data_IF_882194467083
#
_entry.id   IF_882194467083
#
_cell.length_a   1.000
_cell.length_b   1.000
_cell.length_c   1.000
_cell.angle_alpha   90.00
_cell.angle_beta   90.00
_cell.angle_gamma   90.00
#
_symmetry.space_group_name_H-M   'P 1'
#
loop_
_entity.id
_entity.type
_entity.pdbx_description
1 polymer ?
#
# COMPACT_ATOMS: atom_id res chain seq x y z
N UNK A 1 -14.78 -27.93 -34.55
CA UNK A 1 -13.41 -27.76 -33.48
C UNK A 1 -12.58 -26.74 -33.85
N UNK A 2 -12.38 -25.64 -33.70
CA UNK A 2 -11.90 -24.88 -34.45
C UNK A 2 -11.41 -23.74 -33.05
N UNK A 3 -10.78 -24.82 -32.19
CA UNK A 3 -9.37 -24.46 -31.25
C UNK A 3 -8.24 -24.04 -32.09
N UNK A 4 -8.30 -22.83 -33.06
CA UNK A 4 -7.30 -22.61 -33.49
C UNK A 4 -6.55 -21.89 -31.88
N UNK A 5 -5.09 -22.72 -31.61
CA UNK A 5 -4.32 -22.24 -30.35
C UNK A 5 -4.61 -20.87 -29.79
N UNK A 6 -5.14 -20.26 -29.42
CA UNK A 6 -5.29 -19.20 -29.17
C UNK A 6 -4.32 -18.74 -28.59
N UNK A 7 -3.29 -19.46 -27.90
CA UNK A 7 -1.43 -18.94 -27.97
C UNK A 7 -1.07 -18.33 -28.89
N UNK A 8 -0.84 -19.53 -29.81
CA UNK A 8 0.17 -19.34 -31.31
C UNK A 8 -0.71 -18.17 -31.89
N UNK A 9 -1.81 -17.68 -31.58
CA UNK A 9 -2.45 -16.36 -31.80
C UNK A 9 -2.16 -15.20 -32.07
N UNK A 10 -1.68 -15.52 -29.86
CA UNK A 10 -1.65 -14.36 -29.32
C UNK A 10 0.51 -13.82 -29.52
N UNK A 11 0.65 -12.71 -29.95
CA UNK A 11 1.95 -12.72 -30.75
C UNK A 11 2.89 -12.04 -29.42
N UNK A 12 4.14 -12.77 -28.98
CA UNK A 12 4.73 -12.35 -27.94
C UNK A 12 5.03 -10.44 -27.41
N UNK A 13 4.78 -10.30 -28.58
CA UNK A 13 4.69 -8.31 -28.08
C UNK A 13 3.00 -7.73 -27.43
N UNK A 14 2.37 -8.45 -27.36
CA UNK A 14 1.01 -8.62 -26.96
C UNK A 14 1.31 -8.81 -25.49
N UNK A 15 2.00 -10.36 -25.07
CA UNK A 15 1.70 -10.39 -23.51
C UNK A 15 2.83 -9.09 -22.94
N UNK A 16 4.11 -8.61 -23.91
CA UNK A 16 4.87 -8.13 -23.34
C UNK A 16 4.16 -6.64 -22.57
N UNK A 17 3.01 -6.35 -23.42
CA UNK A 17 2.15 -4.95 -23.06
C UNK A 17 1.36 -5.26 -21.93
N UNK A 18 0.86 -6.65 -22.02
CA UNK A 18 -0.34 -7.04 -20.80
C UNK A 18 0.91 -6.86 -19.40
N UNK A 19 1.91 -7.38 -19.40
CA UNK A 19 2.89 -7.30 -18.27
C UNK A 19 3.40 -6.14 -17.85
N UNK A 20 3.87 -5.18 -19.30
CA UNK A 20 3.79 -3.41 -18.82
C UNK A 20 2.71 -3.25 -18.37
N UNK A 21 1.57 -2.93 -18.94
CA UNK A 21 0.37 -2.42 -17.84
C UNK A 21 0.17 -2.78 -16.71
N UNK A 22 0.81 -3.99 -16.35
CA UNK A 22 0.05 -4.52 -15.04
C UNK A 22 1.47 -3.88 -13.92
N UNK A 23 2.35 -3.72 -14.32
CA UNK A 23 4.05 -3.13 -13.60
C UNK A 23 3.94 -1.76 -13.65
N UNK A 24 3.03 -1.02 -14.39
CA UNK A 24 3.06 0.18 -14.42
C UNK A 24 1.87 0.56 -13.03
N UNK A 25 0.91 -0.30 -13.08
CA UNK A 25 -0.53 -0.28 -12.20
C UNK A 25 0.01 -0.34 -11.08
N UNK A 26 1.03 -1.06 -10.73
CA UNK A 26 1.53 -1.19 -9.29
C UNK A 26 2.40 -0.25 -9.12
N UNK A 27 2.85 0.52 -10.03
CA UNK A 27 3.85 1.74 -9.66
C UNK A 27 3.23 2.78 -9.44
N UNK A 28 1.85 3.03 -10.08
CA UNK A 28 1.15 3.86 -9.56
C UNK A 28 0.26 3.47 -8.35
N UNK A 29 0.34 2.70 -7.35
CA UNK A 29 -0.40 2.56 -6.32
C UNK A 29 0.62 2.15 -5.26
N UNK A 30 1.77 1.60 -5.93
CA UNK A 30 2.74 1.65 -4.45
C UNK A 30 3.74 2.90 -4.51
N UNK A 31 3.75 3.69 -3.14
CA UNK A 31 4.83 4.10 -2.86
C UNK A 31 6.43 3.80 -3.39
N UNK A 32 6.76 4.95 -4.37
CA UNK A 32 8.17 4.24 -5.28
C UNK A 32 9.13 4.17 -4.29
N UNK A 33 9.43 2.21 -4.61
CA UNK A 33 10.41 1.89 -3.70
C UNK A 33 11.89 1.73 -3.99
N UNK A 34 12.16 2.72 -4.63
CA UNK A 34 13.43 2.37 -5.09
C UNK A 34 13.48 1.68 -6.59
N UNK A 35 14.93 1.59 -7.24
CA UNK A 35 15.54 0.64 -8.34
C UNK A 35 14.80 -0.42 -8.08
N UNK A 36 15.56 -1.71 -6.82
CA UNK A 36 14.80 -2.98 -6.42
C UNK A 36 13.49 -2.93 -6.68
N UNK A 37 12.84 -2.16 -6.13
CA UNK A 37 11.44 -2.60 -5.95
C UNK A 37 10.77 -2.15 -7.49
N UNK A 38 11.55 -1.45 -8.34
CA UNK A 38 10.52 -1.94 -10.03
C UNK A 38 10.94 -3.20 -10.24
N UNK A 39 12.06 -3.62 -10.13
CA UNK A 39 12.73 -5.01 -10.27
C UNK A 39 11.49 -5.63 -9.52
N UNK A 40 11.12 -5.80 -8.67
CA UNK A 40 10.22 -6.62 -8.11
C UNK A 40 8.81 -6.57 -8.53
N UNK A 41 8.29 -5.85 -8.90
CA UNK A 41 7.21 -5.17 -9.65
C UNK A 41 7.00 -5.89 -10.56
N UNK A 42 8.25 -5.86 -11.82
CA UNK A 42 7.88 -6.54 -12.92
C UNK A 42 8.01 -8.21 -13.07
N UNK A 43 8.78 -8.58 -12.04
CA UNK A 43 8.69 -9.83 -11.65
C UNK A 43 7.42 -10.91 -11.00
N UNK A 44 6.45 -9.76 -10.47
CA UNK A 44 5.25 -10.29 -9.64
C UNK A 44 4.36 -10.23 -11.08
N UNK A 45 4.51 -8.78 -11.95
CA UNK A 45 3.79 -8.80 -13.21
C UNK A 45 4.06 -9.89 -14.27
N UNK A 46 5.61 -10.07 -14.60
CA UNK A 46 5.66 -11.42 -15.19
C UNK A 46 4.82 -12.68 -14.83
N UNK A 47 5.26 -13.21 -13.53
CA UNK A 47 4.80 -14.35 -12.86
C UNK A 47 3.18 -14.66 -13.31
N UNK A 48 2.58 -13.66 -13.22
CA UNK A 48 1.14 -13.04 -12.48
C UNK A 48 0.33 -13.23 -14.61
N UNK A 49 1.28 -12.58 -15.31
CA UNK A 49 0.68 -12.77 -16.27
C UNK A 49 0.79 -14.03 -17.27
N UNK A 50 2.10 -14.66 -16.75
CA UNK A 50 2.06 -16.72 -16.91
C UNK A 50 1.24 -17.45 -16.94
N UNK A 51 0.93 -17.10 -15.14
CA UNK A 51 0.13 -17.88 -14.19
C UNK A 51 -1.12 -18.06 -15.28
N UNK A 52 -1.47 -16.82 -15.47
CA UNK A 52 -3.11 -16.54 -16.15
C UNK A 52 -3.26 -16.79 -17.53
N UNK A 53 -1.53 -17.02 -18.48
CA UNK A 53 -1.70 -17.65 -19.57
C UNK A 53 -1.66 -19.30 -19.95
N UNK A 54 -1.09 -19.74 -18.71
CA UNK A 54 -1.37 -21.37 -18.76
C UNK A 54 -2.72 -21.44 -18.34
N UNK A 55 -3.26 -21.30 -17.14
CA UNK A 55 -4.43 -21.35 -16.89
C UNK A 55 -5.55 -21.05 -17.88
N UNK A 56 -5.65 -19.81 -18.89
CA UNK A 56 -6.72 -19.48 -19.65
C UNK A 56 -7.26 -20.66 -20.77
N UNK A 57 -8.21 -21.21 -21.31
CA UNK A 57 -8.61 -21.45 -22.09
C UNK A 57 -9.15 -20.90 -23.43
N UNK A 58 -8.82 -19.41 -23.12
CA UNK A 58 -9.42 -19.15 -24.75
C UNK A 58 -8.57 -17.09 -24.25
N UNK A 59 -8.39 -16.66 -25.56
CA UNK A 59 -7.75 -15.34 -25.68
C UNK A 59 -8.77 -14.28 -24.96
N UNK A 60 -10.46 -14.57 -24.84
CA UNK A 60 -11.22 -14.00 -23.91
C UNK A 60 -11.20 -13.95 -22.68
N UNK A 61 -10.43 -15.74 -22.14
CA UNK A 61 -10.88 -15.85 -21.00
C UNK A 61 -9.35 -14.86 -20.26
N UNK A 62 -8.21 -15.25 -21.25
CA UNK A 62 -6.66 -14.78 -20.49
C UNK A 62 -7.09 -13.37 -20.50
N UNK A 63 -7.91 -12.47 -21.03
CA UNK A 63 -8.08 -10.78 -21.15
C UNK A 63 -9.14 -10.75 -19.92
N UNK A 64 -10.29 -11.69 -19.88
CA UNK A 64 -10.77 -10.96 -18.64
C UNK A 64 -10.17 -11.77 -17.25
N UNK A 65 -9.47 -12.73 -17.16
CA UNK A 65 -8.87 -12.76 -16.24
C UNK A 65 -7.58 -12.24 -15.65
N UNK A 66 -6.86 -11.15 -16.35
CA UNK A 66 -5.69 -10.48 -16.33
C UNK A 66 -6.51 -9.03 -15.48
N UNK A 67 -7.94 -8.40 -16.70
CA UNK A 67 -8.43 -7.34 -16.03
C UNK A 67 -9.14 -7.25 -14.76
N UNK A 68 -9.58 -8.58 -14.51
CA UNK A 68 -10.18 -9.26 -12.91
C UNK A 68 -9.14 -8.74 -11.79
N UNK A 69 -7.84 -9.91 -11.93
CA UNK A 69 -6.85 -9.67 -10.78
C UNK A 69 -5.83 -8.70 -10.32
N UNK A 70 -5.73 -7.45 -12.20
CA UNK A 70 -5.55 -6.43 -12.16
C UNK A 70 -6.09 -5.52 -10.98
N UNK A 71 -7.51 -5.94 -10.72
CA UNK A 71 -8.53 -5.06 -10.07
C UNK A 71 -7.92 -5.21 -8.46
N UNK A 72 -8.13 -6.89 -8.26
CA UNK A 72 -7.47 -6.72 -7.03
C UNK A 72 -6.46 -6.33 -6.53
N UNK A 73 -5.30 -6.65 -7.21
CA UNK A 73 -3.51 -6.22 -6.99
C UNK A 73 -3.90 -4.43 -6.66
N UNK A 74 -4.78 -3.57 -7.14
CA UNK A 74 -4.68 -2.48 -6.94
C UNK A 74 -5.41 -2.01 -5.56
N UNK A 75 -6.51 -3.02 -5.34
CA UNK A 75 -7.16 -3.20 -4.06
C UNK A 75 -6.78 -3.17 -2.87
N UNK A 76 -6.04 -4.50 -3.21
CA UNK A 76 -4.67 -4.91 -2.09
C UNK A 76 -4.07 -4.03 -1.49
N UNK A 77 -3.25 -2.94 -2.45
CA UNK A 77 -2.20 -1.96 -2.21
C UNK A 77 -2.67 -0.84 -1.83
N UNK A 78 -3.80 -0.29 -1.96
CA UNK A 78 -4.60 0.76 -1.10
C UNK A 78 -4.67 0.27 0.30
N UNK A 79 -4.96 -0.96 0.63
CA UNK A 79 -6.07 -1.73 2.30
C UNK A 79 -4.23 -1.74 2.73
N UNK A 80 -3.07 -1.81 2.57
CA UNK A 80 -1.78 -2.15 2.69
C UNK A 80 -1.45 -0.45 3.57
N UNK A 81 -1.80 0.40 2.57
CA UNK A 81 -1.03 1.58 2.62
C UNK A 81 -1.90 2.41 4.23
N UNK A 82 -3.23 2.02 4.34
CA UNK A 82 -4.71 2.51 4.94
C UNK A 82 -4.55 2.16 6.52
N UNK A 83 -3.09 1.26 7.15
CA UNK A 83 -3.02 1.13 8.64
C UNK A 83 -2.18 1.65 9.47
N UNK A 84 -1.80 3.02 8.62
CA UNK A 84 -0.23 3.70 9.19
C UNK A 84 -0.93 5.11 9.86
N UNK A 85 -2.64 5.30 10.40
CA UNK A 85 -2.91 6.45 11.27
C UNK A 85 -2.32 6.05 12.86
N UNK A 86 -1.16 6.53 13.17
CA UNK A 86 -0.82 6.86 14.55
C UNK A 86 -2.03 7.43 15.42
N UNK A 87 -2.49 6.60 16.30
CA UNK A 87 -3.42 7.30 17.06
C UNK A 87 -3.07 8.35 17.57
N UNK A 88 -2.98 9.93 17.47
CA UNK A 88 -2.71 10.84 18.07
C UNK A 88 -2.71 11.46 19.10
N UNK A 89 -1.26 11.20 19.80
CA UNK A 89 -1.22 11.48 21.12
C UNK A 89 -0.79 12.96 21.38
N UNK A 90 -2.03 13.71 21.39
CA UNK A 90 -2.21 15.16 21.96
C UNK A 90 -1.60 15.63 23.28
N UNK A 91 -0.10 15.84 23.57
CA UNK A 91 0.26 16.15 25.10
C UNK A 91 0.34 17.73 24.61
N UNK A 92 -0.33 18.68 25.76
CA UNK A 92 0.41 19.57 26.14
C UNK A 92 1.52 19.55 26.83
N UNK A 93 2.75 19.81 26.56
CA UNK A 93 3.61 20.08 27.34
C UNK A 93 3.73 21.91 27.83
N UNK A 94 3.45 22.20 28.79
CA UNK A 94 4.01 23.41 29.64
C UNK A 94 4.36 23.17 31.20
N UNK A 95 5.87 23.46 31.22
CA UNK A 95 6.56 23.99 32.43
C UNK A 95 7.67 24.36 31.76
N UNK A 96 8.63 25.27 32.60
CA UNK A 96 8.01 25.86 33.98
C UNK A 96 8.72 27.19 34.14
N UNK A 97 9.23 27.97 35.64
CA UNK A 97 10.20 27.75 36.43
C UNK A 97 9.69 27.65 37.61
N UNK A 98 9.94 26.34 38.65
CA UNK A 98 11.44 26.45 39.19
C UNK A 98 11.71 27.49 40.21
N UNK A 99 12.33 27.09 41.79
CA UNK A 99 12.70 27.66 42.87
C UNK A 99 11.65 28.14 43.93
N UNK A 100 11.71 28.08 45.02
CA UNK A 100 12.95 27.42 45.76
C UNK A 100 12.26 27.62 47.76
N UNK A 101 12.89 26.88 48.54
CA UNK A 101 12.15 26.14 49.58
C UNK A 101 11.79 27.56 50.98
N UNK A 102 11.61 26.48 52.11
CA UNK A 102 11.70 26.94 53.56
C UNK A 102 10.72 27.94 54.48
N UNK A 103 10.39 27.53 55.16
CA UNK A 103 10.49 28.13 56.94
C UNK A 103 9.07 29.04 57.38
N UNK A 104 8.52 27.74 57.95
CA UNK A 104 8.06 28.24 59.23
C UNK A 104 7.68 29.44 59.99
N UNK A 105 6.69 29.35 61.00
CA UNK A 105 6.15 29.75 62.15
C UNK A 105 5.24 31.42 62.09
N UNK A 106 4.32 31.50 62.35
CA UNK A 106 3.04 32.09 63.00
C UNK A 106 2.74 33.46 62.73
N UNK A 107 1.52 32.86 62.59
CA UNK A 107 0.71 34.65 63.05
C UNK A 107 -0.93 34.03 62.83
N UNK A 108 -1.62 34.05 63.98
CA UNK A 108 -3.14 34.43 63.85
C UNK A 108 -2.63 35.48 64.38
N UNK A 109 -4.38 36.79 63.18
CA UNK A 109 -5.21 36.84 64.43
C UNK A 109 -6.29 36.91 64.06
N UNK A 110 -7.57 36.54 65.13
CA UNK A 110 -8.42 37.31 65.37
C UNK A 110 -9.97 37.15 64.41
N UNK A 111 -11.06 36.42 64.82
CA UNK A 111 -12.56 36.38 64.75
C UNK A 111 -13.01 37.16 65.61
N UNK A 112 -13.33 38.67 65.11
CA UNK A 112 -14.31 39.41 65.66
C UNK A 112 -15.78 39.15 65.29
N UNK A 113 -16.69 38.72 65.83
CA UNK A 113 -17.66 39.03 66.51
C UNK A 113 -18.51 37.71 67.89
#
# INVERSE_FOLDING_TARGET
>A
MDTSDWRAQLMPDSRHRVVNKITDTLQKRLPMSGPEGLLELQRIAQRFEENTFTAATSQEDYLRKISLKMLRMEMRTQNAMGNNMPPNQVGPSNRPPHQDDDDDLNSRPVVID
#
